data_IF_253132538864
#
_entry.id   IF_253132538864
#
_cell.length_a   1.000
_cell.length_b   1.000
_cell.length_c   1.000
_cell.angle_alpha   90.00
_cell.angle_beta   90.00
_cell.angle_gamma   90.00
#
_symmetry.space_group_name_H-M   'P 1'
#
loop_
_entity.id
_entity.type
_entity.pdbx_description
1 polymer ?
#
# COMPACT_ATOMS: atom_id res chain seq x y z
N UNK A 1 1.99 93.55 25.08
CA UNK A 1 0.77 92.97 24.88
C UNK A 1 1.12 91.70 24.04
N UNK A 2 1.97 90.75 24.72
CA UNK A 2 1.57 89.23 24.97
C UNK A 2 0.96 88.74 24.11
N UNK A 3 1.10 87.55 23.41
CA UNK A 3 1.38 86.81 24.42
C UNK A 3 1.83 85.33 23.42
N UNK A 4 3.12 84.38 23.75
CA UNK A 4 2.90 83.19 23.90
C UNK A 4 3.64 82.45 22.87
N UNK A 5 4.44 81.53 22.98
CA UNK A 5 5.51 80.85 22.58
C UNK A 5 4.94 79.23 22.39
N UNK A 6 4.57 78.78 21.35
CA UNK A 6 4.09 77.04 21.37
C UNK A 6 5.54 76.29 20.38
N UNK A 7 5.61 75.40 21.03
CA UNK A 7 6.95 74.43 20.81
C UNK A 7 6.12 73.70 19.95
N UNK A 8 5.95 73.34 18.62
CA UNK A 8 5.72 72.17 17.48
C UNK A 8 6.47 70.93 17.58
N UNK A 9 6.37 69.87 18.14
CA UNK A 9 6.74 68.66 18.39
C UNK A 9 6.94 68.23 16.65
N UNK A 10 7.42 67.08 16.59
CA UNK A 10 8.15 66.37 15.36
C UNK A 10 7.51 64.95 15.58
N UNK A 11 6.60 64.78 14.57
CA UNK A 11 6.31 63.30 14.69
C UNK A 11 6.60 63.06 13.17
N UNK A 12 7.61 62.20 13.23
CA UNK A 12 8.30 60.74 12.00
C UNK A 12 7.58 59.95 12.33
N UNK A 13 6.11 59.53 11.39
CA UNK A 13 6.22 58.33 11.33
C UNK A 13 7.00 57.69 10.21
N UNK A 14 7.50 56.47 11.21
CA UNK A 14 8.07 55.42 10.31
C UNK A 14 7.40 54.28 10.45
N UNK A 15 7.01 54.29 9.00
CA UNK A 15 5.90 53.11 8.42
C UNK A 15 6.88 51.99 8.21
N UNK A 16 6.91 51.09 9.86
CA UNK A 16 7.23 49.71 9.67
C UNK A 16 5.96 48.96 8.85
N UNK A 17 6.09 48.99 7.46
CA UNK A 17 5.47 47.98 6.97
C UNK A 17 5.04 46.72 7.48
N UNK A 18 4.98 45.42 8.34
CA UNK A 18 4.52 44.32 8.11
C UNK A 18 3.70 44.37 6.99
N UNK A 19 4.84 43.34 5.85
CA UNK A 19 4.18 42.89 4.89
C UNK A 19 3.65 41.34 5.21
N UNK A 20 2.64 41.32 5.70
CA UNK A 20 1.61 40.05 5.09
C UNK A 20 1.81 39.11 4.05
N UNK A 21 3.04 38.23 4.05
CA UNK A 21 2.86 37.59 3.00
C UNK A 21 1.15 37.12 3.01
N UNK A 22 0.23 37.07 1.81
CA UNK A 22 -0.50 36.63 1.96
C UNK A 22 0.13 34.69 1.22
N UNK A 23 -0.34 34.30 1.64
CA UNK A 23 0.12 32.72 0.66
C UNK A 23 -0.99 32.73 0.35
N UNK A 24 -0.55 32.86 -1.70
CA UNK A 24 -1.26 32.88 -2.85
C UNK A 24 -2.00 31.84 -2.67
N UNK A 25 -3.44 31.42 -2.12
CA UNK A 25 -4.00 30.26 -2.55
C UNK A 25 -3.93 29.59 -4.03
N UNK A 26 -3.29 28.61 -3.93
CA UNK A 26 -2.88 27.91 -4.99
C UNK A 26 -4.29 27.95 -6.14
N UNK A 27 -4.57 28.89 -6.97
CA UNK A 27 -5.49 28.36 -7.96
C UNK A 27 -5.65 27.33 -8.63
N UNK A 28 -6.92 26.54 -8.10
CA UNK A 28 -7.55 25.53 -8.53
C UNK A 28 -7.34 24.74 -9.95
N UNK A 29 -6.58 24.08 -10.74
CA UNK A 29 -6.71 23.57 -11.90
C UNK A 29 -7.94 23.46 -12.32
N UNK A 30 -8.64 22.54 -11.76
CA UNK A 30 -9.87 22.58 -12.51
C UNK A 30 -11.38 23.11 -12.04
N UNK A 31 -10.85 24.47 -11.39
CA UNK A 31 -11.81 24.90 -10.77
C UNK A 31 -12.62 24.51 -9.68
N UNK A 32 -12.17 23.85 -8.93
CA UNK A 32 -12.73 23.21 -7.69
C UNK A 32 -12.54 23.99 -6.70
N UNK A 33 -13.95 23.41 -5.77
CA UNK A 33 -14.04 24.65 -4.23
C UNK A 33 -14.86 23.66 -3.67
N UNK A 34 -14.52 23.94 -2.00
CA UNK A 34 -15.00 23.57 -0.93
C UNK A 34 -15.25 21.85 -1.16
N UNK A 35 -13.59 21.53 -1.38
CA UNK A 35 -13.16 20.34 -1.45
C UNK A 35 -13.14 19.31 0.15
N UNK A 36 -12.16 20.48 0.50
CA UNK A 36 -11.89 20.12 1.57
C UNK A 36 -12.77 20.41 3.15
N UNK A 37 -13.63 21.48 3.28
CA UNK A 37 -14.76 21.77 3.53
C UNK A 37 -16.29 20.72 3.59
N UNK A 38 -16.38 20.48 2.21
CA UNK A 38 -17.73 19.78 1.88
C UNK A 38 -17.59 19.17 1.32
N UNK A 39 -16.20 18.17 0.65
CA UNK A 39 -16.10 17.00 -0.30
C UNK A 39 -16.89 15.84 1.02
N UNK A 40 -16.92 14.55 0.18
CA UNK A 40 -17.82 13.29 0.58
C UNK A 40 -16.84 12.16 -0.55
N UNK A 41 -15.43 11.60 0.07
CA UNK A 41 -14.59 12.29 1.39
C UNK A 41 -14.08 13.77 1.11
N UNK A 42 -13.62 14.24 1.79
CA UNK A 42 -12.85 15.38 2.10
C UNK A 42 -11.57 15.41 1.27
N UNK A 43 -11.09 16.25 0.42
CA UNK A 43 -9.87 16.11 -0.06
C UNK A 43 -9.32 17.52 -0.70
N UNK A 44 -8.17 17.42 -0.82
CA UNK A 44 -6.94 18.62 -1.34
C UNK A 44 -6.97 18.40 -2.80
N UNK A 45 -7.00 19.57 -3.62
CA UNK A 45 -6.07 19.79 -5.10
C UNK A 45 -4.66 20.05 -4.79
N UNK A 46 -3.76 18.76 -5.28
CA UNK A 46 -2.80 19.14 -5.43
C UNK A 46 -1.81 19.29 -6.79
N UNK A 47 -0.24 19.79 -6.92
CA UNK A 47 0.09 19.99 -7.78
C UNK A 47 0.07 18.98 -9.79
N UNK A 48 -0.33 19.13 -10.34
CA UNK A 48 -0.12 18.51 -11.90
C UNK A 48 -1.42 17.36 -12.23
N UNK A 49 -2.68 18.10 -11.51
CA UNK A 49 -4.11 17.51 -11.66
C UNK A 49 -4.18 16.10 -10.61
N UNK A 50 -3.10 15.41 -8.88
CA UNK A 50 -2.99 15.36 -8.45
C UNK A 50 -4.63 15.41 -7.03
N UNK A 51 -4.96 14.88 -6.51
CA UNK A 51 -6.07 15.07 -5.69
C UNK A 51 -5.58 14.27 -4.44
N UNK A 52 -5.86 14.57 -3.52
CA UNK A 52 -5.56 13.98 -2.38
C UNK A 52 -5.96 13.88 -0.71
N UNK A 53 -7.07 12.82 -0.43
CA UNK A 53 -7.90 12.58 0.76
C UNK A 53 -7.47 13.00 1.92
N UNK A 54 -8.38 13.53 3.09
CA UNK A 54 -7.94 14.29 3.97
C UNK A 54 -7.57 13.01 4.87
N UNK A 55 -8.45 11.91 5.28
CA UNK A 55 -8.04 11.26 5.99
C UNK A 55 -7.00 9.78 5.59
N UNK A 56 -6.80 9.53 3.75
CA UNK A 56 -6.30 8.21 3.66
C UNK A 56 -5.40 8.77 3.42
N UNK A 57 -4.59 9.95 2.43
CA UNK A 57 -3.34 10.38 2.24
C UNK A 57 -2.88 11.77 3.41
N UNK A 58 -3.65 12.40 3.72
CA UNK A 58 -2.68 13.36 4.51
C UNK A 58 -2.60 13.28 6.17
N UNK A 59 -3.57 12.79 6.56
CA UNK A 59 -3.74 12.16 7.62
C UNK A 59 -2.56 11.60 8.54
N UNK A 60 -1.28 11.41 8.05
CA UNK A 60 -0.14 10.90 8.68
C UNK A 60 -0.28 9.95 9.60
N UNK A 61 -1.24 8.70 9.13
CA UNK A 61 -1.31 7.59 10.23
C UNK A 61 -0.45 6.55 10.10
N UNK A 62 0.21 6.00 11.37
CA UNK A 62 0.84 5.31 11.92
C UNK A 62 0.36 3.67 11.13
N UNK A 63 1.40 2.75 10.46
CA UNK A 63 0.60 1.34 9.64
C UNK A 63 1.37 0.56 10.56
N UNK A 64 2.53 1.24 11.57
CA UNK A 64 2.96 -0.25 12.44
C UNK A 64 3.22 0.44 13.58
N UNK A 65 2.23 0.15 14.71
CA UNK A 65 2.76 1.23 15.72
C UNK A 65 2.97 0.03 16.47
N UNK A 66 3.88 -0.26 17.85
CA UNK A 66 4.62 -1.13 18.52
C UNK A 66 3.80 -2.08 18.81
N UNK A 67 2.35 -2.30 19.40
CA UNK A 67 1.31 -3.63 19.39
C UNK A 67 0.84 -3.77 18.23
N UNK A 68 0.40 -3.30 16.84
CA UNK A 68 0.82 -3.56 15.73
C UNK A 68 1.72 -4.84 15.34
N UNK A 69 3.46 -4.35 15.60
CA UNK A 69 4.09 -5.24 15.01
C UNK A 69 4.50 -6.29 15.65
N UNK A 70 4.09 -6.74 17.34
CA UNK A 70 4.16 -7.74 18.52
C UNK A 70 3.07 -8.50 17.79
N UNK A 71 1.84 -7.98 17.19
CA UNK A 71 0.53 -8.91 16.88
C UNK A 71 0.78 -9.32 15.22
N UNK A 72 1.71 -8.50 14.58
CA UNK A 72 2.20 -8.87 13.26
C UNK A 72 3.34 -10.38 13.30
N UNK A 73 4.02 -10.29 14.20
CA UNK A 73 5.23 -10.99 14.42
C UNK A 73 4.96 -12.47 15.12
N UNK A 74 4.04 -12.28 16.34
CA UNK A 74 3.02 -13.11 16.74
C UNK A 74 2.73 -14.22 15.46
N UNK A 75 1.75 -13.50 14.65
CA UNK A 75 1.19 -14.22 13.63
C UNK A 75 2.03 -14.56 12.59
N UNK A 76 3.22 -13.53 12.16
CA UNK A 76 4.25 -14.50 11.51
C UNK A 76 5.29 -15.25 11.86
N UNK A 77 5.34 -15.62 13.34
CA UNK A 77 5.89 -17.03 13.98
C UNK A 77 5.32 -18.40 13.66
N UNK A 78 3.59 -17.88 14.09
CA UNK A 78 3.01 -18.73 14.18
C UNK A 78 2.79 -19.21 12.41
N UNK A 79 2.84 -18.73 11.70
CA UNK A 79 2.43 -19.19 9.89
C UNK A 79 4.34 -19.79 9.43
N UNK A 80 5.41 -19.38 10.36
CA UNK A 80 6.52 -19.99 9.77
C UNK A 80 6.51 -21.59 10.51
N UNK A 81 5.53 -21.61 11.71
CA UNK A 81 5.83 -23.15 12.04
C UNK A 81 5.29 -24.13 11.29
N UNK A 82 3.99 -23.54 10.46
CA UNK A 82 3.81 -24.22 9.43
C UNK A 82 4.75 -24.32 8.14
N UNK A 83 5.31 -23.83 8.30
CA UNK A 83 6.22 -23.74 6.58
C UNK A 83 6.45 -22.26 6.05
N UNK A 84 5.09 -21.18 6.48
CA UNK A 84 4.77 -20.38 5.33
C UNK A 84 5.52 -19.33 5.73
N UNK A 85 6.22 -18.80 4.65
CA UNK A 85 6.78 -17.28 5.54
C UNK A 85 5.85 -16.08 4.80
N UNK A 86 5.75 -15.23 6.32
CA UNK A 86 4.41 -13.92 6.16
C UNK A 86 5.80 -12.91 4.97
N UNK A 87 5.19 -12.50 3.66
CA UNK A 87 5.93 -11.38 3.56
C UNK A 87 4.65 -10.26 4.14
N UNK A 88 4.95 -9.19 4.13
CA UNK A 88 3.87 -8.26 4.97
C UNK A 88 4.73 -7.14 4.16
N UNK A 89 3.27 -6.28 3.27
CA UNK A 89 3.68 -5.53 2.48
C UNK A 89 2.59 -3.97 3.03
N UNK A 90 3.23 -3.01 3.04
CA UNK A 90 2.14 -2.01 3.68
C UNK A 90 3.10 -0.97 2.66
N UNK A 91 1.48 -0.66 1.40
CA UNK A 91 1.42 0.15 0.95
C UNK A 91 1.56 1.84 0.95
N UNK A 92 2.81 2.12 0.46
CA UNK A 92 2.67 3.81 0.88
C UNK A 92 1.26 4.59 0.43
N UNK A 93 1.17 5.78 1.22
CA UNK A 93 0.08 6.76 1.15
C UNK A 93 0.69 6.70 -0.46
N UNK A 94 -0.48 7.75 -1.31
CA UNK A 94 0.00 8.89 -2.10
C UNK A 94 0.47 9.78 -2.03
N UNK A 95 0.55 10.72 -0.67
CA UNK A 95 1.44 12.00 0.05
C UNK A 95 2.51 11.70 0.34
N UNK A 96 3.09 9.90 0.94
CA UNK A 96 4.19 9.54 0.58
C UNK A 96 5.24 9.56 -0.48
N UNK A 97 4.49 8.85 -1.16
CA UNK A 97 5.05 8.80 -2.57
C UNK A 97 5.25 10.17 -3.65
N UNK A 98 4.23 11.12 -3.83
CA UNK A 98 4.20 12.28 -4.25
C UNK A 98 4.04 13.09 -3.60
N UNK A 99 5.21 13.64 -2.60
CA UNK A 99 5.34 14.59 -1.61
C UNK A 99 5.53 16.08 -2.49
N UNK A 100 6.20 16.21 -3.68
CA UNK A 100 6.54 17.09 -3.80
C UNK A 100 4.86 17.42 -5.02
N UNK A 101 3.88 16.58 -4.88
CA UNK A 101 2.60 17.03 -5.23
C UNK A 101 1.87 17.42 -4.54
N UNK A 102 2.12 17.34 -3.16
CA UNK A 102 1.11 17.91 -2.01
C UNK A 102 0.97 19.32 -1.73
N UNK A 103 -0.08 20.11 -1.79
CA UNK A 103 -0.78 21.21 -1.67
C UNK A 103 0.01 22.21 -0.58
N UNK A 104 0.41 22.97 -0.44
CA UNK A 104 0.89 23.42 1.19
C UNK A 104 -0.39 23.52 1.83
N UNK A 105 -1.90 23.73 1.55
CA UNK A 105 -2.83 23.90 2.35
C UNK A 105 -2.71 22.79 3.09
N UNK A 106 -2.12 21.36 3.01
CA UNK A 106 -2.12 20.17 3.44
C UNK A 106 -1.51 20.63 4.92
N UNK A 107 -0.76 21.83 5.19
CA UNK A 107 -0.88 21.68 6.47
C UNK A 107 -1.59 22.16 7.56
N UNK A 108 -3.16 22.54 6.99
CA UNK A 108 -3.95 22.87 7.75
C UNK A 108 -4.72 21.61 8.40
N UNK A 109 -3.98 20.48 7.74
CA UNK A 109 -4.25 19.23 8.16
C UNK A 109 -3.37 18.85 8.94
N UNK A 110 -2.37 18.90 9.41
CA UNK A 110 -1.36 18.38 10.07
C UNK A 110 -0.29 17.76 9.28
N UNK A 111 -0.43 17.75 8.00
CA UNK A 111 0.72 17.03 7.19
C UNK A 111 2.08 18.10 6.97
N UNK A 112 2.98 17.08 7.36
CA UNK A 112 4.72 17.43 7.07
C UNK A 112 5.64 16.43 6.50
N UNK A 113 5.70 16.46 5.59
CA UNK A 113 6.34 15.82 4.82
C UNK A 113 7.21 15.17 5.15
N UNK A 114 8.26 15.54 5.97
CA UNK A 114 9.76 15.02 6.32
C UNK A 114 9.12 13.62 7.90
N UNK A 115 8.09 14.06 8.41
CA UNK A 115 7.22 13.38 8.96
C UNK A 115 6.13 12.37 8.75
N UNK A 116 5.72 12.46 7.35
CA UNK A 116 4.76 11.09 6.66
C UNK A 116 5.69 10.79 6.23
N UNK A 117 7.21 10.89 5.49
CA UNK A 117 7.79 10.01 5.49
C UNK A 117 8.68 8.94 6.12
N UNK A 118 9.16 9.48 7.77
CA UNK A 118 10.13 8.88 8.63
C UNK A 118 8.61 7.77 9.47
N UNK A 119 7.20 7.92 9.51
CA UNK A 119 6.20 7.30 10.14
C UNK A 119 6.41 5.98 9.37
N UNK A 120 6.45 5.54 7.66
CA UNK A 120 6.47 4.62 7.23
C UNK A 120 7.66 4.35 7.48
N UNK A 121 8.86 4.43 7.18
CA UNK A 121 10.49 4.28 7.61
C UNK A 121 10.61 3.46 8.57
N UNK A 122 9.74 4.46 9.82
CA UNK A 122 9.54 3.79 11.25
C UNK A 122 8.89 2.71 11.13
N UNK A 123 8.01 2.32 10.29
CA UNK A 123 7.03 1.29 10.59
C UNK A 123 7.50 -0.17 9.61
N UNK A 124 8.49 0.32 8.51
CA UNK A 124 9.08 -1.03 8.02
C UNK A 124 10.25 -1.26 8.99
N UNK A 125 11.13 -0.42 9.76
CA UNK A 125 12.39 -0.72 10.65
C UNK A 125 11.46 -1.93 11.45
N UNK A 126 10.64 -1.14 12.33
CA UNK A 126 9.80 -1.64 13.84
C UNK A 126 9.49 -3.52 13.40
N UNK A 127 8.71 -3.45 12.14
CA UNK A 127 8.69 -4.79 11.56
C UNK A 127 9.82 -5.78 11.49
N UNK A 128 10.69 -5.17 11.18
CA UNK A 128 11.87 -6.11 10.34
C UNK A 128 12.66 -6.35 11.70
N UNK A 129 12.64 -5.37 12.38
CA UNK A 129 13.77 -5.58 14.41
C UNK A 129 12.67 -6.74 15.08
N UNK A 130 11.60 -6.73 14.52
CA UNK A 130 10.72 -8.03 15.43
C UNK A 130 10.79 -9.34 14.27
N UNK A 131 11.28 -9.47 13.63
CA UNK A 131 11.48 -10.45 13.06
C UNK A 131 10.76 -10.76 11.34
N UNK A 132 9.75 -9.91 11.65
CA UNK A 132 8.81 -10.01 10.37
C UNK A 132 9.53 -9.37 9.03
N UNK A 133 9.16 -10.09 8.01
CA UNK A 133 9.71 -10.09 6.80
C UNK A 133 9.11 -9.08 5.94
N UNK A 134 9.48 -8.23 5.77
CA UNK A 134 8.70 -6.54 5.91
C UNK A 134 9.50 -5.68 3.72
N UNK A 135 8.61 -5.86 2.84
CA UNK A 135 9.21 -5.08 1.52
C UNK A 135 8.72 -3.33 2.29
N UNK A 136 9.70 -2.77 1.88
CA UNK A 136 10.06 -1.44 1.37
C UNK A 136 9.26 -0.93 0.00
N UNK A 137 8.14 -0.68 -0.08
CA UNK A 137 7.09 0.31 -1.43
C UNK A 137 7.60 1.87 -1.53
N UNK A 138 8.21 2.08 -0.89
CA UNK A 138 8.04 3.40 -0.62
C UNK A 138 9.52 4.44 -1.85
N UNK A 139 10.40 3.45 -1.13
CA UNK A 139 12.00 3.81 -1.80
C UNK A 139 11.63 3.41 -3.02
N UNK A 140 11.60 2.58 -3.57
CA UNK A 140 11.51 2.25 -5.24
C UNK A 140 10.29 3.17 -6.01
N UNK A 141 9.05 3.36 -5.25
CA UNK A 141 8.14 3.76 -6.16
C UNK A 141 8.26 5.54 -5.71
N UNK A 142 9.18 5.96 -4.55
CA UNK A 142 9.62 7.44 -5.13
C UNK A 142 10.54 7.69 -5.88
N UNK A 143 11.31 6.72 -6.16
CA UNK A 143 12.49 6.77 -7.40
C UNK A 143 11.75 6.87 -9.03
N UNK A 144 10.50 5.98 -8.86
CA UNK A 144 10.09 5.88 -10.00
C UNK A 144 9.10 7.20 -10.18
N UNK A 145 8.58 7.96 -8.96
CA UNK A 145 7.87 9.12 -9.50
C UNK A 145 8.85 10.34 -9.97
N UNK A 146 9.77 10.36 -9.10
CA UNK A 146 10.86 11.32 -9.88
C UNK A 146 11.39 11.16 -11.33
N UNK A 147 11.28 10.16 -11.99
CA UNK A 147 11.24 10.04 -12.94
C UNK A 147 10.29 9.74 -13.78
N UNK A 148 9.15 10.67 -13.52
CA UNK A 148 7.74 11.34 -14.42
C UNK A 148 6.71 9.43 -14.15
N UNK A 149 7.35 8.34 -13.73
CA UNK A 149 6.40 7.16 -13.89
C UNK A 149 4.99 7.69 -13.25
N UNK A 150 4.20 6.87 -13.89
CA UNK A 150 2.67 7.13 -13.22
C UNK A 150 2.71 6.14 -12.21
N UNK A 151 2.90 6.53 -10.93
CA UNK A 151 2.48 5.41 -9.79
C UNK A 151 1.24 5.36 -9.39
N UNK A 152 0.11 6.49 -9.17
CA UNK A 152 -0.64 6.76 -8.12
C UNK A 152 -1.45 7.15 -9.71
N UNK A 153 -3.03 6.95 -9.43
CA UNK A 153 -3.72 7.49 -10.40
C UNK A 153 -4.22 8.95 -9.42
N UNK A 154 -4.37 9.95 -10.63
CA UNK A 154 -4.32 11.01 -9.81
C UNK A 154 -5.62 11.43 -9.50
N UNK A 155 -6.85 11.13 -9.82
CA UNK A 155 -8.47 11.30 -9.02
C UNK A 155 -8.49 9.83 -8.50
N UNK A 156 -8.15 9.01 -8.09
CA UNK A 156 -8.42 8.17 -7.56
C UNK A 156 -7.58 7.44 -6.82
N UNK A 157 -7.86 6.52 -5.73
CA UNK A 157 -7.05 5.97 -4.73
C UNK A 157 -5.94 5.26 -4.85
N UNK A 158 -6.21 4.37 -5.90
CA UNK A 158 -5.69 3.37 -5.89
C UNK A 158 -3.67 3.45 -7.21
N UNK A 159 -3.09 2.62 -7.18
CA UNK A 159 -1.69 3.08 -8.07
C UNK A 159 -2.44 2.84 -9.44
N UNK A 160 -1.64 3.08 -10.08
CA UNK A 160 -1.64 2.76 -11.40
C UNK A 160 -1.38 1.34 -11.60
N UNK A 161 -1.54 0.85 -13.35
CA UNK A 161 -1.09 -0.88 -13.42
C UNK A 161 0.45 -0.96 -13.66
N UNK A 162 1.14 0.20 -13.37
CA UNK A 162 2.77 0.93 -13.85
C UNK A 162 3.21 0.67 -12.22
N UNK A 163 2.33 1.40 -11.19
CA UNK A 163 2.95 1.30 -9.68
C UNK A 163 2.80 0.32 -9.00
N UNK A 164 1.59 -1.06 -9.55
CA UNK A 164 1.76 -2.00 -9.15
C UNK A 164 2.87 -3.07 -9.63
N UNK A 165 3.26 -2.62 -10.71
CA UNK A 165 4.23 -3.45 -11.30
C UNK A 165 5.46 -3.01 -10.65
N UNK A 166 6.09 -1.78 -10.61
CA UNK A 166 7.11 -1.88 -9.36
C UNK A 166 7.13 -2.25 -7.91
N UNK A 167 6.11 -2.36 -7.66
CA UNK A 167 5.19 -3.14 -6.42
C UNK A 167 5.83 -4.89 -6.14
N UNK A 168 5.25 -5.17 -7.43
CA UNK A 168 5.41 -6.75 -7.66
C UNK A 168 7.05 -7.26 -7.45
N UNK A 169 7.85 -5.71 -8.64
CA UNK A 169 9.24 -5.97 -8.22
C UNK A 169 9.91 -6.23 -7.48
N UNK A 170 9.35 -4.97 -6.89
CA UNK A 170 10.50 -5.02 -5.25
C UNK A 170 9.78 -6.55 -4.00
N UNK A 171 8.35 -6.79 -4.32
CA UNK A 171 8.03 -8.12 -3.59
C UNK A 171 8.77 -9.82 -4.36
N UNK A 172 8.64 -9.64 -5.24
CA UNK A 172 9.41 -10.94 -6.08
C UNK A 172 11.04 -10.40 -5.92
N UNK A 173 11.77 -9.44 -5.98
CA UNK A 173 12.88 -9.17 -5.24
C UNK A 173 13.37 -9.81 -3.94
N UNK A 174 12.01 -9.53 -3.02
CA UNK A 174 12.26 -9.83 -2.25
C UNK A 174 12.42 -11.68 -1.49
N UNK A 175 11.41 -11.91 -2.42
CA UNK A 175 11.44 -13.48 -2.20
C UNK A 175 12.53 -14.15 -2.96
N UNK A 176 13.04 -13.61 -4.07
CA UNK A 176 13.90 -14.52 -4.71
C UNK A 176 15.22 -14.23 -4.24
N UNK A 177 15.12 -13.12 -3.51
CA UNK A 177 17.01 -13.20 -2.68
C UNK A 177 16.59 -14.18 -1.33
N UNK A 178 15.62 -14.53 -0.98
CA UNK A 178 15.82 -15.67 0.05
C UNK A 178 15.64 -17.13 -0.45
N UNK A 179 16.80 -17.73 0.89
CA UNK A 179 16.62 -19.20 0.25
C UNK A 179 15.95 -20.35 0.05
N UNK A 180 14.62 -19.94 1.07
CA UNK A 180 13.16 -20.82 0.63
C UNK A 180 13.07 -20.73 -1.09
N UNK A 181 13.60 -19.92 -1.61
CA UNK A 181 12.82 -19.70 -2.53
C UNK A 181 13.43 -20.38 -3.49
N UNK A 182 14.27 -21.65 -3.24
CA UNK A 182 14.76 -22.74 -3.97
C UNK A 182 14.12 -23.84 -4.42
N UNK A 183 13.06 -23.65 -3.40
CA UNK A 183 12.04 -25.35 -3.27
C UNK A 183 10.90 -24.55 -3.74
N UNK A 184 10.72 -23.42 -4.34
CA UNK A 184 9.46 -23.67 -5.31
C UNK A 184 9.84 -24.02 -6.55
N UNK A 185 8.69 -24.68 -6.88
CA UNK A 185 8.37 -24.97 -8.63
C UNK A 185 8.58 -23.78 -9.74
N UNK A 186 9.55 -23.58 -9.91
CA UNK A 186 9.64 -22.62 -10.79
C UNK A 186 9.23 -22.44 -11.92
N UNK A 187 8.56 -21.33 -13.12
CA UNK A 187 7.61 -21.14 -13.81
C UNK A 187 8.04 -20.23 -14.68
N UNK A 188 8.49 -20.12 -16.60
CA UNK A 188 8.60 -19.33 -16.78
C UNK A 188 7.15 -18.74 -17.23
N UNK A 189 6.97 -16.92 -17.52
CA UNK A 189 5.55 -16.00 -17.32
C UNK A 189 6.14 -15.21 -18.49
N UNK A 190 5.23 -15.56 -19.11
CA UNK A 190 5.38 -14.00 -20.14
C UNK A 190 4.42 -13.28 -20.11
N UNK A 191 4.62 -11.68 -19.71
CA UNK A 191 3.64 -10.85 -19.91
C UNK A 191 3.24 -9.76 -20.95
N UNK A 192 1.96 -9.94 -21.81
CA UNK A 192 1.86 -9.19 -22.41
C UNK A 192 1.12 -7.65 -22.72
N UNK A 193 1.07 -6.51 -23.16
CA UNK A 193 1.18 -5.05 -22.98
C UNK A 193 -0.72 -5.30 -23.85
N UNK A 194 -1.58 -5.23 -23.12
CA UNK A 194 -2.78 -4.80 -23.92
C UNK A 194 -2.83 -3.46 -24.24
N UNK A 195 -4.18 -3.14 -24.19
CA UNK A 195 -4.77 -1.91 -24.55
C UNK A 195 -5.01 -1.12 -23.32
N UNK A 196 -5.11 0.33 -23.73
CA UNK A 196 -5.37 1.50 -22.73
C UNK A 196 -6.81 1.19 -22.33
N UNK A 197 -7.67 1.51 -20.67
CA UNK A 197 -9.13 1.42 -20.73
C UNK A 197 -9.21 2.53 -19.90
N UNK A 198 -10.29 3.09 -19.87
CA UNK A 198 -11.06 3.77 -18.94
C UNK A 198 -11.78 3.28 -18.14
N UNK A 199 -11.24 3.63 -16.31
CA UNK A 199 -12.72 2.92 -15.94
C UNK A 199 -13.53 4.04 -14.55
N UNK A 200 -14.54 3.66 -14.03
CA UNK A 200 -14.97 4.45 -13.30
C UNK A 200 -14.62 4.56 -11.73
N UNK A 201 -14.13 6.04 -11.10
CA UNK A 201 -13.63 5.88 -9.97
C UNK A 201 -14.53 6.42 -9.19
N UNK A 202 -15.40 6.04 -8.02
CA UNK A 202 -16.35 6.65 -7.12
C UNK A 202 -15.74 7.76 -6.20
N UNK A 203 -14.04 8.01 -6.16
CA UNK A 203 -13.23 9.46 -5.91
C UNK A 203 -13.56 10.04 -6.89
N UNK A 204 -13.23 10.01 -8.02
CA UNK A 204 -13.16 10.98 -9.11
C UNK A 204 -13.78 11.54 -9.25
N UNK A 205 -15.49 10.55 -9.42
CA UNK A 205 -17.20 11.30 -9.18
C UNK A 205 -17.20 12.44 -8.24
N UNK A 206 -16.61 11.79 -6.96
CA UNK A 206 -16.91 12.39 -5.46
C UNK A 206 -16.40 14.01 -5.82
N UNK A 207 -15.61 14.05 -6.36
CA UNK A 207 -14.43 15.29 -6.31
C UNK A 207 -15.13 15.94 -7.65
N UNK A 208 -15.53 14.96 -8.94
CA UNK A 208 -15.85 16.00 -9.96
C UNK A 208 -17.03 16.64 -9.57
N UNK A 209 -17.70 16.52 -8.80
CA UNK A 209 -19.00 17.35 -8.67
C UNK A 209 -19.03 19.02 -7.55
N UNK A 210 -17.56 19.02 -7.30
CA UNK A 210 -17.07 20.14 -6.68
C UNK A 210 -16.24 21.13 -8.03
N UNK A 211 -16.11 20.44 -8.64
CA UNK A 211 -14.94 21.35 -10.14
C UNK A 211 -15.94 21.59 -11.16
N UNK A 212 -15.54 22.51 -11.65
CA UNK A 212 -15.94 23.51 -13.14
C UNK A 212 -15.52 22.79 -14.31
N UNK A 213 -14.04 22.16 -14.37
CA UNK A 213 -13.06 21.66 -15.60
C UNK A 213 -13.40 20.10 -15.23
N UNK A 214 -13.49 19.55 -16.52
CA UNK A 214 -13.30 17.92 -16.30
C UNK A 214 -12.19 17.14 -15.61
N UNK A 215 -12.12 16.44 -14.47
CA UNK A 215 -10.86 15.97 -14.27
C UNK A 215 -9.88 15.13 -15.01
N UNK A 216 -9.21 14.31 -14.27
CA UNK A 216 -8.42 13.27 -15.41
C UNK A 216 -8.80 11.73 -15.14
N UNK A 217 -9.10 11.41 -16.28
CA UNK A 217 -9.81 10.13 -16.57
C UNK A 217 -9.11 8.70 -15.68
N UNK A 218 -9.73 8.08 -15.20
CA UNK A 218 -9.00 6.92 -14.26
C UNK A 218 -8.29 6.00 -15.73
N UNK A 219 -7.38 5.94 -15.93
CA UNK A 219 -6.64 5.45 -17.36
C UNK A 219 -5.93 4.35 -16.35
N UNK A 220 -6.07 3.05 -16.89
CA UNK A 220 -5.05 1.66 -17.26
C UNK A 220 -4.70 1.16 -17.87
N UNK A 221 -4.00 0.30 -18.08
CA UNK A 221 -3.11 -0.60 -19.33
C UNK A 221 -3.68 -2.35 -19.05
N UNK A 222 -4.40 -3.12 -19.70
CA UNK A 222 -4.49 -4.32 -19.76
C UNK A 222 -3.46 -5.04 -20.16
N UNK A 223 -2.76 -6.25 -18.92
CA UNK A 223 -1.75 -6.86 -19.16
C UNK A 223 -2.59 -8.25 -19.35
N UNK A 224 -1.86 -8.82 -19.75
CA UNK A 224 -2.26 -10.93 -19.97
C UNK A 224 -1.00 -11.46 -19.13
N UNK A 225 -0.84 -12.17 -18.09
CA UNK A 225 0.68 -12.62 -17.83
C UNK A 225 0.30 -14.45 -18.28
N UNK A 226 0.64 -15.22 -19.05
CA UNK A 226 0.81 -16.54 -19.31
C UNK A 226 2.10 -17.42 -18.52
N UNK A 227 1.78 -18.75 -17.96
CA UNK A 227 2.73 -19.23 -17.58
C UNK A 227 3.06 -20.63 -18.25
N UNK A 228 4.28 -20.92 -19.00
CA UNK A 228 4.88 -22.04 -18.67
C UNK A 228 5.79 -23.03 -18.18
N UNK A 229 5.76 -24.27 -18.02
CA UNK A 229 6.61 -25.06 -17.21
C UNK A 229 7.82 -24.43 -17.37
N UNK A 230 9.03 -23.95 -16.51
CA UNK A 230 10.31 -24.23 -16.67
C UNK A 230 11.33 -25.24 -17.30
N UNK A 231 10.88 -25.71 -18.41
CA UNK A 231 12.08 -26.90 -18.55
C UNK A 231 14.04 -26.44 -17.98
N UNK A 232 14.33 -26.78 -17.28
CA UNK A 232 15.18 -26.28 -16.37
C UNK A 232 16.17 -27.79 -16.82
N UNK A 233 17.08 -27.95 -17.43
CA UNK A 233 18.22 -29.38 -17.64
C UNK A 233 18.66 -29.23 -16.28
N UNK A 234 19.08 -28.54 -15.38
CA UNK A 234 19.60 -28.36 -13.96
C UNK A 234 19.31 -28.87 -13.05
N UNK A 235 17.46 -29.30 -13.39
CA UNK A 235 16.29 -29.20 -11.69
C UNK A 235 15.74 -30.42 -11.65
N UNK A 236 16.48 -31.99 -11.13
CA UNK A 236 15.64 -32.97 -11.26
C UNK A 236 14.40 -33.66 -10.85
N UNK A 237 13.59 -31.93 -10.30
CA UNK A 237 12.38 -32.17 -9.40
C UNK A 237 11.44 -31.25 -10.00
N UNK A 238 11.13 -31.03 -11.01
CA UNK A 238 9.98 -30.47 -11.82
C UNK A 238 8.93 -31.22 -12.32
N UNK A 239 8.92 -32.41 -11.16
CA UNK A 239 7.78 -33.91 -10.59
C UNK A 239 6.59 -33.26 -10.72
N UNK A 240 6.41 -32.33 -10.03
CA UNK A 240 4.93 -32.02 -9.55
C UNK A 240 4.13 -30.57 -11.15
N UNK A 241 3.70 -31.44 -11.99
CA UNK A 241 2.89 -30.45 -12.87
C UNK A 241 1.58 -29.75 -12.51
N UNK A 242 0.93 -29.27 -13.45
CA UNK A 242 -0.13 -28.18 -12.84
C UNK A 242 -0.99 -28.57 -11.80
N UNK A 243 -1.04 -29.69 -11.02
CA UNK A 243 -1.51 -29.86 -9.73
C UNK A 243 -0.68 -29.58 -8.49
N UNK A 244 0.32 -29.07 -8.06
CA UNK A 244 1.14 -28.61 -7.22
C UNK A 244 0.57 -27.07 -6.68
N UNK A 245 0.58 -26.88 -5.78
CA UNK A 245 0.07 -25.92 -4.86
C UNK A 245 0.85 -24.73 -5.02
N UNK A 246 0.18 -23.38 -5.38
CA UNK A 246 0.99 -22.32 -5.85
C UNK A 246 2.00 -21.55 -4.68
N UNK A 247 3.38 -21.84 -5.26
CA UNK A 247 4.22 -21.43 -4.07
C UNK A 247 3.90 -20.07 -3.29
N UNK A 248 3.48 -19.28 -4.12
CA UNK A 248 2.85 -18.03 -3.43
C UNK A 248 1.54 -17.86 -3.11
N UNK A 249 0.97 -17.09 -2.14
CA UNK A 249 -0.53 -16.62 -2.24
C UNK A 249 -0.56 -15.29 -1.77
N UNK A 250 -1.64 -14.55 -2.40
CA UNK A 250 -1.79 -13.00 -2.64
C UNK A 250 -2.69 -13.40 -1.57
N UNK A 251 -2.82 -12.09 -0.73
CA UNK A 251 -4.18 -11.90 0.51
C UNK A 251 -3.95 -10.25 0.04
N UNK A 252 -5.11 -9.52 0.44
CA UNK A 252 -4.91 -8.48 0.57
C UNK A 252 -6.18 -7.52 -0.06
N UNK A 253 -5.84 -5.89 -0.40
CA UNK A 253 -6.90 -5.33 -0.87
C UNK A 253 -7.64 -5.16 -2.39
N UNK A 254 -8.18 -4.49 -2.40
CA UNK A 254 -8.75 -3.70 -4.03
C UNK A 254 -7.40 -3.40 -4.76
N UNK A 255 -6.53 -3.24 -4.25
CA UNK A 255 -5.29 -3.06 -4.81
C UNK A 255 -4.58 -4.21 -5.99
N UNK A 256 -4.79 -5.38 -5.06
CA UNK A 256 -4.58 -6.73 -5.50
C UNK A 256 -5.81 -7.55 -6.25
N UNK A 257 -6.72 -6.89 -6.05
CA UNK A 257 -8.72 -8.20 -6.58
C UNK A 257 -8.38 -7.77 -7.96
N UNK A 258 -9.05 -8.58 -7.99
CA UNK A 258 -9.96 -9.21 -9.60
C UNK A 258 -9.36 -8.25 -10.68
N UNK A 259 -7.83 -8.77 -10.68
CA UNK A 259 -6.88 -8.35 -11.98
C UNK A 259 -6.85 -6.89 -12.21
N UNK A 260 -7.46 -6.03 -11.66
CA UNK A 260 -7.50 -4.52 -11.95
C UNK A 260 -6.43 -3.98 -12.11
N UNK A 261 -5.25 -3.89 -11.24
CA UNK A 261 -4.08 -3.45 -11.38
C UNK A 261 -2.85 -4.35 -11.82
N UNK A 262 -3.36 -5.64 -12.76
CA UNK A 262 -2.33 -7.06 -12.99
C UNK A 262 -1.04 -7.16 -12.02
N UNK A 263 -1.62 -6.45 -11.16
CA UNK A 263 -0.70 -6.70 -9.81
C UNK A 263 -0.12 -8.39 -9.30
N UNK A 264 -1.02 -9.39 -9.51
CA UNK A 264 -0.34 -11.04 -9.56
C UNK A 264 0.10 -11.25 -10.49
N UNK A 265 -0.26 -11.00 -12.03
CA UNK A 265 0.34 -11.14 -12.94
C UNK A 265 2.23 -10.82 -12.73
N UNK A 266 2.14 -9.40 -12.94
CA UNK A 266 3.51 -9.36 -12.61
C UNK A 266 4.41 -9.70 -10.79
N UNK A 267 3.91 -10.03 -9.65
CA UNK A 267 4.09 -10.83 -8.97
C UNK A 267 4.74 -12.35 -9.96
N UNK A 268 3.88 -12.79 -10.48
CA UNK A 268 4.43 -14.16 -11.05
C UNK A 268 5.76 -14.16 -12.23
N UNK A 269 5.59 -12.98 -12.94
CA UNK A 269 6.60 -12.66 -13.85
C UNK A 269 7.78 -12.37 -13.22
N UNK A 270 7.78 -11.54 -11.89
CA UNK A 270 9.13 -10.98 -11.36
C UNK A 270 9.59 -12.06 -10.56
N UNK A 271 8.90 -13.29 -10.03
CA UNK A 271 9.51 -14.19 -8.92
C UNK A 271 9.82 -15.65 -9.64
N UNK A 272 8.81 -15.75 -10.75
CA UNK A 272 9.34 -16.84 -11.75
C UNK A 272 8.34 -18.17 -10.58
N UNK A 273 7.53 -17.87 -9.75
CA UNK A 273 6.32 -18.73 -9.10
C UNK A 273 5.13 -18.24 -9.27
N UNK A 274 4.65 -20.00 -9.45
CA UNK A 274 3.05 -19.13 -9.60
C UNK A 274 2.21 -18.75 -7.92
N UNK A 275 1.71 -17.30 -8.46
CA UNK A 275 0.61 -16.89 -7.37
C UNK A 275 -0.67 -17.06 -7.57
N UNK A 276 -1.33 -17.73 -6.13
CA UNK A 276 -3.15 -18.24 -5.97
C UNK A 276 -3.18 -16.70 -5.26
N UNK A 277 -4.06 -16.21 -6.22
CA UNK A 277 -4.51 -14.45 -5.57
C UNK A 277 -6.11 -14.79 -4.83
N UNK A 278 -5.73 -14.78 -3.55
CA UNK A 278 -6.76 -14.50 -2.54
C UNK A 278 -7.47 -13.17 -2.10
N UNK A 279 -6.74 -11.92 -3.01
CA UNK A 279 -7.23 -10.65 -2.58
C UNK A 279 -8.29 -10.51 -2.56
N UNK A 280 -9.47 -9.73 -1.86
CA UNK A 280 -10.37 -8.92 -1.49
C UNK A 280 -10.81 -7.51 -1.63
N UNK A 281 -11.80 -7.02 -2.99
CA UNK A 281 -12.10 -5.73 -2.77
C UNK A 281 -12.79 -5.33 -1.36
N UNK A 282 -13.14 -5.78 -0.18
CA UNK A 282 -13.57 -5.60 0.99
C UNK A 282 -12.67 -3.93 1.57
N UNK A 283 -13.21 -3.35 2.35
CA UNK A 283 -12.80 -2.21 3.05
C UNK A 283 -12.20 -2.74 4.22
N UNK A 284 -12.16 -3.99 4.81
CA UNK A 284 -11.73 -4.53 5.91
C UNK A 284 -10.33 -5.14 5.11
N UNK A 285 -8.89 -4.88 5.71
CA UNK A 285 -7.41 -5.32 5.79
C UNK A 285 -7.76 -6.71 6.00
N UNK A 286 -8.61 -7.29 6.89
CA UNK A 286 -8.09 -8.61 7.89
C UNK A 286 -9.36 -9.45 6.33
N UNK A 287 -10.05 -9.13 5.93
CA UNK A 287 -11.35 -10.30 5.19
C UNK A 287 -10.59 -10.64 4.22
N UNK A 288 -9.77 -10.46 3.38
CA UNK A 288 -9.05 -11.69 2.26
C UNK A 288 -8.16 -12.72 3.39
N UNK A 289 -6.98 -12.09 4.53
CA UNK A 289 -5.90 -13.20 4.92
C UNK A 289 -7.25 -13.86 5.75
N UNK A 290 -8.19 -13.54 6.39
CA UNK A 290 -9.06 -14.28 7.32
C UNK A 290 -10.13 -15.71 6.49
N UNK A 291 -10.42 -15.17 5.22
CA UNK A 291 -11.12 -16.06 4.59
C UNK A 291 -10.21 -17.22 4.25
N UNK A 292 -8.79 -17.09 3.48
CA UNK A 292 -7.54 -17.62 3.02
C UNK A 292 -6.89 -18.23 4.54
N UNK A 293 -6.97 -17.95 5.55
CA UNK A 293 -6.70 -19.22 6.77
C UNK A 293 -8.05 -20.28 7.07
N UNK A 294 -9.14 -19.63 6.62
CA UNK A 294 -10.45 -20.26 6.98
C UNK A 294 -10.78 -21.86 6.05
N UNK A 295 -10.31 -21.13 4.97
CA UNK A 295 -10.68 -22.23 3.82
C UNK A 295 -10.16 -23.40 4.10
N UNK A 296 -9.08 -23.56 4.96
CA UNK A 296 -8.24 -24.63 5.08
C UNK A 296 -7.12 -25.46 4.39
N UNK A 297 -7.16 -24.38 3.19
CA UNK A 297 -5.80 -24.15 2.27
C UNK A 297 -4.50 -24.19 2.82
N UNK A 298 -4.26 -23.38 3.56
CA UNK A 298 -3.00 -23.21 4.85
C UNK A 298 -2.90 -24.58 5.32
N UNK A 299 -3.62 -25.71 5.71
CA UNK A 299 -3.37 -26.30 6.59
C UNK A 299 -3.41 -27.55 5.18
N UNK A 300 -4.13 -27.81 4.72
CA UNK A 300 -3.84 -28.65 3.30
C UNK A 300 -2.28 -28.50 2.58
N UNK A 301 -2.35 -27.42 2.07
CA UNK A 301 -1.50 -27.55 1.35
C UNK A 301 -0.58 -25.87 1.10
N UNK A 302 0.27 -25.52 2.66
CA UNK A 302 0.79 -24.33 2.98
C UNK A 302 1.73 -23.77 1.93
N UNK A 303 1.79 -22.78 1.59
CA UNK A 303 2.18 -21.85 0.65
C UNK A 303 3.86 -21.96 1.02
N UNK A 304 4.65 -21.73 0.22
CA UNK A 304 6.08 -21.10 0.85
C UNK A 304 5.85 -19.52 1.58
N UNK A 305 5.06 -18.78 0.61
CA UNK A 305 5.29 -17.10 0.99
C UNK A 305 3.88 -16.88 1.05
N UNK A 306 3.20 -16.39 1.96
CA UNK A 306 2.36 -15.64 1.55
C UNK A 306 2.41 -13.94 2.03
N UNK A 307 1.63 -13.28 0.74
CA UNK A 307 2.06 -12.15 0.56
C UNK A 307 0.92 -11.44 1.33
N UNK A 308 1.13 -10.30 2.16
CA UNK A 308 -0.18 -10.12 2.42
C UNK A 308 0.04 -8.33 2.24
N UNK A 309 -0.85 -7.82 1.62
CA UNK A 309 -0.56 -6.65 1.08
C UNK A 309 -1.42 -5.68 1.58
N UNK A 310 -1.27 -4.85 2.16
CA UNK A 310 -2.31 -3.84 3.57
C UNK A 310 -1.95 -2.58 2.76
N UNK A 311 -3.26 -2.05 2.38
CA UNK A 311 -3.49 -1.07 1.72
C UNK A 311 -3.56 0.51 2.25
N UNK A 312 -3.08 1.83 1.71
CA UNK A 312 -2.39 2.74 2.06
C UNK A 312 -3.21 3.18 3.86
N UNK A 313 -2.49 3.67 4.33
CA UNK A 313 -3.49 4.49 5.45
C UNK A 313 -3.79 3.27 6.34
N UNK A 314 -3.78 2.25 6.30
CA UNK A 314 -4.38 1.26 6.96
C UNK A 314 -4.16 1.05 8.71
N UNK A 315 -4.49 1.28 9.50
CA UNK A 315 -4.25 1.05 10.77
C UNK A 315 -4.78 -0.05 11.53
N UNK A 316 -3.74 -1.34 11.18
CA UNK A 316 -4.56 -2.75 11.74
C UNK A 316 -5.22 -2.45 12.86
N UNK A 317 -3.86 -1.76 13.81
CA UNK A 317 -4.65 -1.94 15.54
C UNK A 317 -5.91 -1.12 15.51
N UNK A 318 -6.61 -0.42 14.66
CA UNK A 318 -8.03 0.11 14.77
C UNK A 318 -8.98 -0.44 14.50
N UNK A 319 -8.59 -1.51 14.58
CA UNK A 319 -9.81 -2.94 14.13
C UNK A 319 -9.85 -3.91 15.58
N UNK A 320 -9.63 -3.70 16.64
CA UNK A 320 -8.99 -4.31 17.88
C UNK A 320 -8.65 -5.13 18.03
N UNK A 321 -8.15 -6.35 19.04
CA UNK A 321 -8.09 -7.67 18.70
C UNK A 321 -9.03 -8.45 18.32
N UNK A 322 -9.89 -8.71 18.45
CA UNK A 322 -10.69 -10.09 17.42
C UNK A 322 -10.41 -10.30 16.42
N UNK A 323 -9.85 -9.30 15.38
CA UNK A 323 -9.35 -10.11 14.07
C UNK A 323 -8.10 -10.79 13.72
N UNK A 324 -7.50 -9.87 14.80
CA UNK A 324 -5.85 -10.96 15.30
C UNK A 324 -6.01 -12.44 16.08
N UNK A 325 -7.03 -12.41 17.14
CA UNK A 325 -7.10 -13.65 17.70
C UNK A 325 -8.17 -14.70 16.50
N UNK A 326 -8.49 -13.92 15.51
CA UNK A 326 -9.27 -15.06 15.10
C UNK A 326 -7.73 -15.35 13.87
N UNK A 327 -6.97 -14.56 13.38
CA UNK A 327 -5.77 -14.99 12.86
C UNK A 327 -4.50 -16.31 13.43
N UNK A 328 -4.58 -15.51 14.34
CA UNK A 328 -3.88 -16.72 15.61
C UNK A 328 -4.57 -18.04 15.39
N UNK A 329 -5.71 -18.38 16.10
CA UNK A 329 -6.37 -19.44 16.03
C UNK A 329 -6.60 -20.52 14.72
N UNK A 330 -6.59 -19.41 13.54
CA UNK A 330 -6.56 -20.24 12.00
C UNK A 330 -5.43 -20.76 11.94
N UNK A 331 -4.45 -19.72 12.22
CA UNK A 331 -2.84 -20.20 11.40
C UNK A 331 -2.09 -21.47 12.58
N UNK A 332 -2.66 -21.16 13.75
CA UNK A 332 -2.56 -22.48 14.78
C UNK A 332 -3.14 -23.58 14.45
N UNK A 333 -4.21 -23.69 13.52
CA UNK A 333 -4.96 -25.29 13.03
C UNK A 333 -5.68 -25.14 14.39
N UNK A 334 -7.15 -24.78 14.12
CA UNK A 334 -8.32 -25.78 15.14
C UNK A 334 -7.57 -27.18 15.52
N UNK A 335 -7.47 -27.03 16.60
CA UNK A 335 -7.45 -28.55 17.79
C UNK A 335 -8.78 -28.46 17.59
N UNK A 336 -9.24 -29.46 16.96
CA UNK A 336 -10.70 -30.50 16.46
C UNK A 336 -10.61 -30.59 17.83
N UNK A 337 -12.27 -31.46 18.20
CA UNK A 337 -12.57 -32.37 19.58
C UNK A 337 -12.02 -33.49 20.10
N UNK A 338 -10.62 -33.53 19.38
CA UNK A 338 -9.78 -34.50 19.69
C UNK A 338 -8.12 -34.20 19.76
N UNK A 339 -8.27 -32.74 20.08
CA UNK A 339 -6.88 -32.42 20.79
C UNK A 339 -5.36 -31.36 20.01
N UNK A 340 -5.24 -31.23 20.16
CA UNK A 340 -3.81 -30.84 19.53
C UNK A 340 -2.55 -32.04 19.46
N UNK A 341 -2.48 -32.82 18.47
CA UNK A 341 -1.70 -34.31 18.27
C UNK A 341 -0.44 -33.46 18.08
N UNK A 342 -0.12 -34.22 19.41
CA UNK A 342 1.87 -34.57 19.58
C UNK A 342 2.22 -34.60 18.32
N UNK A 343 3.26 -33.45 17.73
CA UNK A 343 4.28 -33.40 16.76
C UNK A 343 5.10 -34.81 17.52
N UNK A 344 5.35 -35.82 16.41
CA UNK A 344 6.64 -36.70 16.69
C UNK A 344 6.91 -37.58 17.74
N UNK A 345 6.38 -38.66 17.55
CA UNK A 345 7.17 -39.73 18.06
C UNK A 345 7.30 -40.63 16.65
N UNK A 346 8.46 -40.39 16.57
CA UNK A 346 9.39 -40.93 15.62
C UNK A 346 9.21 -42.58 15.95
N UNK A 347 9.03 -43.64 15.14
CA UNK A 347 9.23 -44.96 15.03
C UNK A 347 10.29 -45.25 14.65
N UNK A 348 11.95 -45.11 14.90
CA UNK A 348 12.55 -46.68 14.90
C UNK A 348 13.63 -46.13 15.44
#
# INVERSE_FOLDING_TARGET
MDSMKTIAALCVAAGLGCGIAQAEEAQSLYGCANLAEKGEPQALEGKDGYFFTVMGDIAMKSVADPALAESVAAFSKLLKAHGTILIFVPVPTRSQVLADKVPQAAWLYGYKENINTEIYQEAIKRLNDAGVVTVDLLTPMKAKAADDSPVYQKADPLWTTEGARFAAEAIAGKITAMPQSRKANLMTFTTTKGEDYTRRSDLREAIQAHCSESLPPVTETRYETVGEEAFAADRPFNILGAEAPAPVVLVGSRFSADGQSHFDGFLKQFSNMDVDNRASASANPFKSITDYLRSGDLQAKPPLFLVWEVPPGSNLASYGPEPWETLEASAAGDCGSDGCGAAAKGSE
#
